data_IF_010011259778
#
_entry.id   IF_010011259778
#
_cell.length_a   1.000
_cell.length_b   1.000
_cell.length_c   1.000
_cell.angle_alpha   90.00
_cell.angle_beta   90.00
_cell.angle_gamma   90.00
#
_symmetry.space_group_name_H-M   'P 1'
#
loop_
_entity.id
_entity.type
_entity.pdbx_description
1 polymer ?
#
# COMPACT_ATOMS: atom_id res chain seq x y z
N UNK A 1 -19.77 3.62 10.71
CA UNK A 1 -18.43 3.14 9.89
C UNK A 1 -18.64 3.80 8.39
N UNK A 2 -17.88 4.40 7.68
CA UNK A 2 -18.27 4.88 5.88
C UNK A 2 -17.97 3.19 5.59
N UNK A 3 -18.95 3.06 4.66
CA UNK A 3 -18.87 1.66 4.05
C UNK A 3 -18.21 1.60 2.87
N UNK A 4 -17.52 1.02 2.35
CA UNK A 4 -16.68 0.62 1.06
C UNK A 4 -17.12 -0.72 0.58
N UNK A 5 -17.96 -0.46 -0.42
CA UNK A 5 -18.76 -1.90 -1.07
C UNK A 5 -17.34 -2.48 -2.15
N UNK A 6 -16.86 -3.27 -1.20
CA UNK A 6 -15.61 -4.04 -2.30
C UNK A 6 -16.43 -4.96 -2.98
N UNK A 7 -17.40 -5.66 -2.88
CA UNK A 7 -18.41 -7.06 -3.84
C UNK A 7 -18.25 -6.72 -5.37
N UNK A 8 -17.61 -7.75 -5.40
CA UNK A 8 -17.34 -7.97 -6.75
C UNK A 8 -16.80 -6.99 -7.69
N UNK A 9 -15.22 -6.25 -6.88
CA UNK A 9 -15.17 -6.06 -7.49
C UNK A 9 -13.12 -6.63 -7.28
N UNK A 10 -12.17 -5.66 -8.15
CA UNK A 10 -10.78 -6.79 -8.22
C UNK A 10 -9.60 -5.86 -7.31
N UNK A 11 -8.74 -7.01 -7.08
CA UNK A 11 -7.90 -5.55 -5.77
C UNK A 11 -6.41 -6.13 -5.78
N UNK A 12 -5.84 -5.25 -5.72
CA UNK A 12 -4.00 -5.62 -5.57
C UNK A 12 -3.92 -5.97 -4.29
N UNK A 13 -3.04 -6.57 -3.29
CA UNK A 13 -2.26 -7.06 -1.72
C UNK A 13 -1.32 -6.65 -2.24
N UNK A 14 -0.59 -5.70 -1.59
CA UNK A 14 1.58 -5.50 -1.89
C UNK A 14 1.61 -5.16 -0.62
N UNK A 15 2.55 -6.41 -0.07
CA UNK A 15 3.50 -6.27 1.10
C UNK A 15 2.75 -7.58 1.91
N UNK A 16 2.01 -8.38 1.67
CA UNK A 16 1.27 -9.79 2.59
C UNK A 16 2.00 -10.88 2.58
N UNK A 17 3.28 -10.67 3.49
CA UNK A 17 4.11 -12.12 3.33
C UNK A 17 2.91 -13.78 3.83
N UNK A 18 2.06 -13.13 4.15
CA UNK A 18 0.69 -14.37 4.36
C UNK A 18 -0.46 -14.20 3.82
N UNK A 19 -0.99 -14.74 3.33
CA UNK A 19 -2.36 -14.96 2.56
C UNK A 19 -3.72 -14.37 3.47
N UNK A 20 -3.38 -13.47 4.82
CA UNK A 20 -4.41 -13.35 6.14
C UNK A 20 -5.01 -12.06 5.41
N UNK A 21 -4.35 -11.00 4.54
CA UNK A 21 -5.38 -10.26 3.81
C UNK A 21 -6.32 -10.33 2.59
N UNK A 22 -5.60 -11.06 2.00
CA UNK A 22 -6.24 -11.84 0.64
C UNK A 22 -7.51 -12.29 1.27
N UNK A 23 -7.52 -13.58 2.26
CA UNK A 23 -8.68 -14.27 2.72
C UNK A 23 -9.57 -13.21 3.41
N UNK A 24 -9.46 -12.25 4.16
CA UNK A 24 -10.06 -10.82 4.44
C UNK A 24 -11.47 -10.17 3.38
N UNK A 25 -9.97 -10.35 2.52
CA UNK A 25 -11.13 -9.36 1.12
C UNK A 25 -11.41 -10.44 0.75
N UNK A 26 -11.70 -11.92 0.24
CA UNK A 26 -12.19 -12.70 -0.37
C UNK A 26 -13.74 -13.00 0.41
N UNK A 27 -13.40 -12.53 1.71
CA UNK A 27 -14.61 -12.62 2.57
C UNK A 27 -15.49 -11.20 2.63
N UNK A 28 -14.81 -10.68 2.36
CA UNK A 28 -15.34 -8.86 1.88
C UNK A 28 -16.50 -9.01 0.74
N UNK A 29 -16.66 -10.32 -0.12
CA UNK A 29 -17.21 -10.49 -1.47
C UNK A 29 -16.01 -10.12 -2.42
N UNK A 30 -14.99 -9.67 -2.39
CA UNK A 30 -14.26 -9.56 -3.59
C UNK A 30 -14.02 -10.36 -4.76
N UNK A 31 -14.31 -10.57 -6.20
CA UNK A 31 -13.94 -11.32 -6.84
C UNK A 31 -12.91 -12.17 -7.13
N UNK A 32 -11.79 -11.20 -7.38
CA UNK A 32 -10.30 -11.75 -7.67
C UNK A 32 -9.41 -10.57 -6.76
N UNK A 33 -8.65 -11.54 -5.86
CA UNK A 33 -7.55 -10.44 -5.37
C UNK A 33 -6.44 -11.24 -6.24
N UNK A 34 -5.46 -10.35 -5.91
CA UNK A 34 -3.78 -10.54 -6.31
C UNK A 34 -3.19 -10.58 -5.16
N UNK A 35 -1.65 -11.08 -5.34
CA UNK A 35 -0.75 -10.54 -3.85
C UNK A 35 0.32 -9.98 -4.41
N UNK A 36 1.23 -9.40 -4.31
CA UNK A 36 2.56 -9.17 -4.94
C UNK A 36 3.36 -9.13 -3.83
N UNK A 37 4.50 -9.69 -3.57
CA UNK A 37 5.74 -10.00 -2.68
C UNK A 37 6.63 -8.90 -3.27
N UNK A 38 6.85 -7.81 -2.53
CA UNK A 38 7.98 -7.07 -3.33
C UNK A 38 9.27 -7.63 -4.12
N UNK A 39 9.43 -9.08 -3.77
CA UNK A 39 10.42 -9.67 -4.23
C UNK A 39 10.37 -10.30 -5.47
N UNK A 40 8.97 -10.57 -5.86
CA UNK A 40 8.28 -11.05 -7.24
C UNK A 40 8.46 -10.26 -8.62
N UNK A 41 8.43 -10.63 -9.66
CA UNK A 41 8.58 -10.22 -11.08
C UNK A 41 7.28 -10.33 -11.31
N UNK A 42 6.51 -9.07 -10.58
CA UNK A 42 4.90 -8.83 -11.36
C UNK A 42 4.88 -8.43 -12.25
N UNK A 43 3.89 -9.43 -12.93
CA UNK A 43 3.75 -9.13 -14.46
C UNK A 43 2.22 -8.21 -14.60
N UNK A 44 2.58 -7.09 -14.88
CA UNK A 44 1.16 -6.26 -15.07
C UNK A 44 0.12 -6.65 -15.48
N UNK A 45 -1.12 -7.21 -14.88
CA UNK A 45 -2.46 -7.67 -15.40
C UNK A 45 -3.35 -6.75 -15.73
N UNK A 46 -3.34 -5.53 -15.87
CA UNK A 46 -4.13 -4.17 -15.74
C UNK A 46 -4.28 -3.33 -14.51
N UNK A 47 -5.82 -2.95 -14.87
CA UNK A 47 -5.94 -1.93 -13.62
C UNK A 47 -6.80 -2.40 -12.34
N UNK A 48 -6.91 -2.02 -10.68
CA UNK A 48 -7.45 -2.82 -9.98
C UNK A 48 -8.32 -2.01 -9.46
N UNK A 49 -9.56 -2.07 -9.25
CA UNK A 49 -10.23 -1.15 -8.28
C UNK A 49 -10.51 -1.10 -7.06
N UNK A 50 -9.39 -1.71 -6.45
CA UNK A 50 -8.56 -1.39 -5.18
C UNK A 50 -7.08 -1.68 -5.23
N UNK A 51 -6.44 -1.13 -3.98
CA UNK A 51 -4.95 -1.90 -3.41
C UNK A 51 -5.13 -1.42 -2.48
N UNK A 52 -4.70 -2.52 -1.66
CA UNK A 52 -4.47 -2.95 -0.15
C UNK A 52 -2.45 -3.23 0.31
N UNK A 53 -2.23 -1.69 0.98
CA UNK A 53 -1.05 -1.55 0.89
C UNK A 53 -0.85 -1.72 2.74
N UNK A 54 0.34 -2.47 2.86
CA UNK A 54 0.39 -2.81 4.63
C UNK A 54 1.79 -3.49 4.73
N UNK A 55 2.47 -3.23 5.92
CA UNK A 55 3.97 -3.27 6.27
C UNK A 55 4.69 -3.69 5.07
N UNK A 56 4.80 -2.19 4.03
CA UNK A 56 5.25 -2.89 2.62
C UNK A 56 6.42 -1.59 2.31
N UNK A 57 5.96 -0.17 1.85
CA UNK A 57 6.29 0.85 1.29
C UNK A 57 7.63 1.31 2.46
N UNK A 58 6.89 0.86 3.80
CA UNK A 58 8.32 2.03 4.53
C UNK A 58 9.41 1.11 4.50
N UNK A 59 9.43 -0.08 4.30
CA UNK A 59 10.77 -1.16 4.12
C UNK A 59 11.52 -0.37 2.83
N UNK A 60 11.10 -0.58 1.68
CA UNK A 60 11.57 0.12 0.64
C UNK A 60 12.88 1.31 0.32
N UNK A 61 13.59 0.64 0.06
CA UNK A 61 15.14 1.39 -0.84
C UNK A 61 15.72 1.86 0.92
N UNK A 62 15.71 0.61 1.79
CA UNK A 62 16.69 0.76 2.96
C UNK A 62 17.35 -0.14 3.09
N UNK A 63 16.90 -1.39 2.10
CA UNK A 63 18.03 -2.46 1.95
C UNK A 63 18.05 -3.57 3.17
N UNK A 64 16.73 -3.38 3.86
CA UNK A 64 16.19 -4.38 4.76
C UNK A 64 15.95 -5.95 3.96
N UNK A 65 15.92 -5.43 2.73
CA UNK A 65 15.14 -6.87 1.91
C UNK A 65 16.21 -6.97 0.81
N UNK A 66 17.54 -7.16 0.74
CA UNK A 66 18.46 -6.52 -0.35
C UNK A 66 18.30 -5.72 -1.35
N UNK A 67 17.00 -5.24 -0.85
CA UNK A 67 16.55 -3.77 -2.17
C UNK A 67 17.74 -3.14 -2.11
N UNK A 68 18.38 -2.25 -3.50
CA UNK A 68 19.12 -1.32 -3.65
C UNK A 68 18.63 0.26 -2.56
N UNK A 69 19.31 0.81 -2.21
CA UNK A 69 19.23 1.67 -0.98
C UNK A 69 18.78 3.09 -2.24
N UNK A 70 17.63 3.77 -1.84
CA UNK A 70 17.09 4.39 -2.44
C UNK A 70 16.13 5.38 -1.33
N UNK A 71 16.57 6.71 -1.22
CA UNK A 71 15.98 7.49 -0.51
C UNK A 71 14.43 7.87 -0.62
N UNK A 72 14.13 8.07 -1.97
CA UNK A 72 13.03 7.75 -2.61
C UNK A 72 12.08 6.74 -2.74
N UNK A 73 12.54 5.82 -2.48
CA UNK A 73 11.67 4.16 -2.74
C UNK A 73 10.66 4.08 -2.66
N UNK A 74 9.86 4.20 -1.66
CA UNK A 74 8.41 4.60 -1.10
C UNK A 74 7.55 5.20 -1.75
N UNK A 75 7.95 6.17 -2.26
CA UNK A 75 7.57 7.76 -3.09
C UNK A 75 7.46 6.95 -4.58
N UNK A 76 8.36 6.45 -5.36
CA UNK A 76 8.58 5.25 -6.35
C UNK A 76 7.35 4.36 -6.27
N UNK A 77 7.17 3.91 -5.32
CA UNK A 77 6.56 2.54 -5.41
C UNK A 77 5.46 2.82 -4.92
N UNK A 78 4.77 4.00 -4.57
CA UNK A 78 3.21 4.53 -4.62
C UNK A 78 3.03 5.09 -6.02
N UNK A 79 4.16 5.70 -7.10
CA UNK A 79 3.53 6.11 -8.26
C UNK A 79 3.06 4.87 -8.89
N UNK A 80 4.41 3.49 -8.86
CA UNK A 80 3.83 2.71 -9.84
C UNK A 80 2.41 2.08 -9.48
N UNK A 81 1.84 2.14 -7.89
CA UNK A 81 1.03 1.62 -7.31
C UNK A 81 -0.34 2.25 -8.38
N UNK A 82 -0.06 3.79 -7.85
CA UNK A 82 -0.65 5.12 -8.80
C UNK A 82 -0.84 4.27 -10.19
N UNK A 83 -0.33 3.66 -10.97
CA UNK A 83 -0.56 3.28 -12.53
C UNK A 83 -1.14 2.15 -12.65
N UNK A 84 -1.12 0.85 -11.35
CA UNK A 84 -2.11 -0.15 -11.00
C UNK A 84 -3.74 0.32 -10.58
N UNK A 85 -3.69 1.34 -10.33
CA UNK A 85 -5.29 1.87 -9.70
C UNK A 85 -5.79 2.44 -10.69
N UNK A 86 -7.23 1.78 -10.99
CA UNK A 86 -8.14 2.89 -12.08
C UNK A 86 -8.34 3.88 -11.47
N UNK A 87 -8.70 4.99 -12.35
CA UNK A 87 -9.76 6.00 -11.99
C UNK A 87 -10.44 5.96 -10.97
N UNK A 88 -10.46 6.70 -9.97
CA UNK A 88 -11.49 6.49 -8.72
C UNK A 88 -11.40 5.26 -7.58
N UNK A 89 -10.32 4.38 -8.46
CA UNK A 89 -9.72 3.35 -7.12
C UNK A 89 -9.85 4.13 -6.01
N UNK A 90 -10.02 2.71 -5.20
CA UNK A 90 -9.52 2.93 -3.57
C UNK A 90 -8.24 2.47 -3.65
N UNK A 91 -7.48 3.31 -2.28
CA UNK A 91 -6.25 2.84 -2.01
C UNK A 91 -6.22 2.63 -0.19
N UNK A 92 -6.01 1.62 0.32
CA UNK A 92 -6.06 1.57 2.24
C UNK A 92 -4.63 1.28 2.26
N UNK A 93 -4.01 2.25 2.93
CA UNK A 93 -3.14 2.02 3.29
C UNK A 93 -2.62 2.16 4.58
N UNK A 94 -1.88 1.42 5.14
CA UNK A 94 -1.42 1.06 6.46
C UNK A 94 0.05 1.88 6.56
N UNK A 95 0.32 2.98 7.33
CA UNK A 95 1.83 3.07 7.49
C UNK A 95 2.25 3.76 9.15
N UNK A 96 3.25 3.66 9.05
CA UNK A 96 3.76 3.98 10.46
C UNK A 96 3.87 5.75 10.82
N UNK A 97 2.98 6.22 11.05
CA UNK A 97 2.58 7.61 11.39
C UNK A 97 3.37 8.53 12.56
N UNK A 98 3.35 9.11 13.10
CA UNK A 98 4.80 9.79 14.40
C UNK A 98 5.59 11.10 13.61
N UNK A 99 6.56 11.58 14.32
CA UNK A 99 7.62 12.34 13.81
C UNK A 99 8.30 11.74 12.51
N UNK A 100 8.18 12.30 11.79
CA UNK A 100 9.38 12.14 10.45
C UNK A 100 10.49 11.35 10.86
N UNK A 101 10.52 10.38 10.34
CA UNK A 101 12.09 9.49 11.21
C UNK A 101 12.17 8.22 9.80
N UNK A 102 13.59 8.21 9.66
CA UNK A 102 13.88 6.70 9.05
C UNK A 102 14.85 5.96 10.24
N UNK A 103 14.51 4.65 10.95
CA UNK A 103 15.10 4.02 11.43
C UNK A 103 15.76 2.72 10.54
N UNK A 104 17.28 3.16 10.19
CA UNK A 104 18.04 2.62 9.34
C UNK A 104 18.04 0.99 9.27
N UNK A 105 17.51 0.99 7.74
CA UNK A 105 17.53 -0.88 7.77
C UNK A 105 16.30 -1.46 8.01
N UNK A 106 15.05 -0.73 8.37
CA UNK A 106 13.97 -1.00 9.02
C UNK A 106 12.98 -0.17 9.02
N UNK A 107 12.59 0.60 8.67
CA UNK A 107 11.57 1.41 8.39
C UNK A 107 11.42 2.58 8.41
N UNK A 108 10.84 3.44 7.82
CA UNK A 108 10.35 5.15 7.71
C UNK A 108 9.12 5.07 8.72
N UNK A 109 8.66 6.52 9.77
CA UNK A 109 7.70 6.79 10.19
C UNK A 109 7.52 8.02 9.25
N UNK A 110 6.37 8.32 8.93
CA UNK A 110 5.76 9.32 8.36
C UNK A 110 4.77 10.09 9.02
N UNK A 111 5.64 11.58 9.35
CA UNK A 111 5.48 12.83 9.44
C UNK A 111 4.57 13.84 8.64
N UNK A 112 4.20 15.09 9.37
CA UNK A 112 4.28 15.89 8.79
C UNK A 112 5.12 16.30 6.98
N UNK A 113 6.18 16.09 7.28
CA UNK A 113 7.18 16.85 5.93
C UNK A 113 7.14 15.28 4.75
N UNK A 114 7.02 13.91 5.31
CA UNK A 114 6.89 13.04 4.50
C UNK A 114 5.67 12.47 4.01
N UNK A 115 4.48 12.22 4.95
CA UNK A 115 3.16 12.00 4.80
C UNK A 115 2.73 12.37 3.49
N UNK A 116 2.83 14.21 3.32
CA UNK A 116 2.05 14.19 2.09
C UNK A 116 2.54 13.54 0.92
N UNK A 117 3.82 13.52 0.87
CA UNK A 117 4.41 12.99 -0.59
C UNK A 117 4.11 11.88 -0.95
N UNK A 118 3.13 11.01 0.10
CA UNK A 118 2.68 9.45 -0.38
C UNK A 118 1.58 10.08 -0.70
N UNK A 119 0.89 11.16 0.06
CA UNK A 119 -0.93 11.22 0.07
C UNK A 119 -0.78 12.31 -1.24
N UNK A 120 -0.18 12.02 -2.18
CA UNK A 120 0.47 13.38 -3.39
C UNK A 120 -1.21 13.23 -4.29
N UNK A 121 -2.09 12.58 -4.22
CA UNK A 121 -3.30 11.97 -4.96
C UNK A 121 -4.36 12.79 -3.98
N UNK A 122 -5.22 13.51 -4.14
CA UNK A 122 -6.75 14.01 -3.48
C UNK A 122 -7.75 13.06 -2.83
N UNK A 123 -7.53 12.12 -2.76
CA UNK A 123 -8.65 10.84 -2.27
C UNK A 123 -8.33 9.57 -1.56
N UNK A 124 -7.31 9.50 -0.33
CA UNK A 124 -6.95 8.68 -0.25
C UNK A 124 -7.52 8.97 1.35
N UNK A 125 -8.37 7.49 2.10
CA UNK A 125 -8.57 6.73 3.09
C UNK A 125 -7.70 6.84 3.77
N UNK A 126 -6.95 7.56 5.18
CA UNK A 126 -6.14 6.97 6.12
C UNK A 126 -7.46 6.11 7.53
N UNK A 127 -6.64 5.00 6.96
CA UNK A 127 -7.25 4.12 8.15
C UNK A 127 -7.25 4.66 9.04
N UNK A 128 -5.75 4.88 9.18
CA UNK A 128 -5.23 5.91 11.14
C UNK A 128 -6.65 6.76 11.70
N UNK A 129 -6.81 7.49 10.91
CA UNK A 129 -7.82 8.49 11.43
C UNK A 129 -9.13 8.33 11.75
N UNK A 130 -9.19 6.79 11.73
CA UNK A 130 -10.74 5.94 12.16
C UNK A 130 -10.98 5.13 13.71
N UNK A 131 -9.40 4.84 14.12
CA UNK A 131 -9.37 4.48 15.52
C UNK A 131 -8.72 5.26 16.61
N UNK A 132 -10.10 5.80 17.20
CA UNK A 132 -9.91 6.93 18.11
C UNK A 132 -11.24 5.47 19.28
#
# INVERSE_FOLDING_TARGET
>A
MVNYPLNGTSGLVVGSMSPSLENYCIKCGVKKVYSLVLSDDFRYQGKYDFVLLFSGIEHTGLGAYGDPLDSLGDIREMQKIRCLLREGGLAFIGLPTGADGVQFNTKRIYGRGRLPLIDFFHRWLKVSDKIK
#
